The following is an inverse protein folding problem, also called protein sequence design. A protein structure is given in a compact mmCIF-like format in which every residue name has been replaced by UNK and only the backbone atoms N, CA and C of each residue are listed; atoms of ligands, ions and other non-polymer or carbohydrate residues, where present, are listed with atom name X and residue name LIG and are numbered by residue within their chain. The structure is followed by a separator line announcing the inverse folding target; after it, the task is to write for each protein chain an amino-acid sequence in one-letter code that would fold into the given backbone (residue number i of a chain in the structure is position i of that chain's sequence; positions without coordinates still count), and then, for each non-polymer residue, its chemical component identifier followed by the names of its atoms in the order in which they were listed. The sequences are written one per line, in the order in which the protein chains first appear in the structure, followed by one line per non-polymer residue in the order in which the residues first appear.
data_IF_373626242490
#
_entry.id   IF_373626242490
#
_cell.length_a   1.000
_cell.length_b   1.000
_cell.length_c   1.000
_cell.angle_alpha   90.00
_cell.angle_beta   90.00
_cell.angle_gamma   90.00
#
_symmetry.space_group_name_H-M   'P 1'
#
loop_
_entity.id
_entity.type
_entity.pdbx_description
1 polymer ?
#
# COMPACT_ATOMS: atom_id res chain seq x y z
N UNK A 1 34.44 -34.43 -15.29
CA UNK A 1 34.04 -33.58 -14.69
C UNK A 1 34.18 -32.21 -15.15
N UNK A 2 33.04 -31.76 -14.82
CA UNK A 2 32.40 -30.57 -15.60
C UNK A 2 32.89 -29.27 -14.97
N UNK A 3 33.31 -28.14 -16.14
CA UNK A 3 33.97 -26.81 -14.91
C UNK A 3 33.17 -25.92 -14.49
N UNK A 4 32.09 -26.26 -14.67
CA UNK A 4 30.51 -25.09 -13.88
C UNK A 4 30.39 -25.16 -12.83
N UNK A 5 31.58 -25.64 -11.75
CA UNK A 5 31.30 -24.76 -10.24
C UNK A 5 32.33 -23.71 -10.44
N UNK A 6 31.57 -22.68 -11.14
CA UNK A 6 31.75 -21.49 -10.78
C UNK A 6 30.78 -21.26 -9.21
N UNK A 7 31.75 -20.60 -8.06
CA UNK A 7 31.44 -20.46 -7.06
C UNK A 7 30.48 -18.94 -6.70
N UNK A 8 29.68 -19.46 -6.69
CA UNK A 8 28.15 -19.08 -6.16
C UNK A 8 28.71 -17.89 -4.95
N UNK A 9 29.57 -17.02 -5.02
CA UNK A 9 29.73 -16.34 -4.23
C UNK A 9 28.30 -15.71 -3.90
N UNK A 10 28.26 -16.14 -2.30
CA UNK A 10 26.93 -15.19 -1.52
C UNK A 10 26.85 -14.12 -1.57
N UNK A 11 26.28 -13.25 -2.72
CA UNK A 11 25.91 -12.20 -2.63
C UNK A 11 25.47 -11.67 -1.30
N UNK A 12 26.27 -10.97 -0.61
CA UNK A 12 25.84 -9.80 0.80
C UNK A 12 24.92 -8.97 0.55
N UNK A 13 23.88 -8.99 -0.03
CA UNK A 13 22.98 -8.11 0.34
C UNK A 13 22.56 -7.65 0.82
N UNK A 14 22.48 -6.31 1.48
CA UNK A 14 22.07 -5.73 2.77
C UNK A 14 20.65 -5.73 2.64
N UNK A 15 19.50 -6.05 3.40
CA UNK A 15 18.65 -5.44 3.84
C UNK A 15 18.57 -3.58 3.49
N UNK A 16 17.06 -3.17 3.50
CA UNK A 16 17.38 -1.53 3.60
C UNK A 16 17.05 -1.22 5.19
N UNK A 17 17.29 -0.09 5.18
CA UNK A 17 17.22 0.57 6.81
C UNK A 17 14.88 0.39 6.47
N UNK A 18 14.90 -0.05 8.14
CA UNK A 18 13.11 0.74 8.33
C UNK A 18 13.29 1.67 9.22
N UNK A 19 12.44 2.49 8.63
CA UNK A 19 12.87 3.57 10.12
C UNK A 19 10.66 3.74 10.32
N UNK A 20 10.07 3.42 9.59
CA UNK A 20 8.75 3.29 9.84
C UNK A 20 7.78 4.01 9.09
N UNK A 21 8.55 5.10 8.45
CA UNK A 21 7.88 5.88 7.00
C UNK A 21 7.68 4.96 6.14
N UNK A 22 8.40 4.21 5.20
CA UNK A 22 7.85 3.24 3.86
C UNK A 22 6.68 2.23 4.29
N UNK A 23 5.47 2.37 3.75
CA UNK A 23 4.76 1.19 4.19
C UNK A 23 5.35 -0.09 4.62
N UNK A 24 4.92 -0.83 5.42
CA UNK A 24 5.49 -1.86 6.04
C UNK A 24 5.06 -3.33 5.00
N UNK A 25 4.29 -3.24 4.42
CA UNK A 25 4.09 -4.35 3.40
C UNK A 25 5.40 -4.46 1.95
N UNK A 26 5.63 -3.11 1.77
CA UNK A 26 6.43 -2.81 0.78
C UNK A 26 7.87 -3.13 1.33
N UNK A 27 8.51 -2.80 2.41
CA UNK A 27 9.49 -2.82 3.14
C UNK A 27 9.89 -4.65 3.20
N UNK A 28 8.82 -4.93 3.55
CA UNK A 28 8.43 -6.51 3.86
C UNK A 28 8.96 -7.24 2.87
N UNK A 29 8.15 -7.26 1.74
CA UNK A 29 8.49 -7.66 0.23
C UNK A 29 10.16 -7.60 -0.35
N UNK A 30 10.40 -6.14 -0.36
CA UNK A 30 11.84 -5.96 -0.25
C UNK A 30 13.04 -6.71 0.33
N UNK A 31 12.55 -6.56 1.83
CA UNK A 31 13.30 -7.96 3.02
C UNK A 31 13.57 -9.18 2.71
N UNK A 32 12.30 -9.94 2.44
CA UNK A 32 12.40 -11.16 2.20
C UNK A 32 12.85 -11.78 0.92
N UNK A 33 12.88 -10.70 -0.40
CA UNK A 33 13.68 -10.76 -1.68
C UNK A 33 14.90 -10.39 -1.52
N UNK A 34 15.99 -9.88 -0.12
CA UNK A 34 17.35 -9.98 0.35
C UNK A 34 17.44 -11.21 0.72
N UNK A 35 16.65 -12.02 1.54
CA UNK A 35 16.85 -13.37 2.65
C UNK A 35 16.58 -14.40 1.53
N UNK A 36 15.77 -13.83 0.45
CA UNK A 36 15.86 -15.74 -0.36
C UNK A 36 17.27 -15.31 -1.64
N UNK A 37 17.71 -14.06 -1.56
CA UNK A 37 18.66 -13.93 -3.15
C UNK A 37 20.20 -14.47 -1.68
N UNK A 38 20.50 -14.30 -0.54
CA UNK A 38 21.14 -15.01 0.13
C UNK A 38 21.10 -15.90 1.31
N UNK A 39 19.99 -16.76 1.19
CA UNK A 39 19.20 -17.83 1.60
C UNK A 39 19.62 -17.92 3.23
N UNK A 40 19.38 -16.75 3.98
CA UNK A 40 19.30 -16.52 5.33
C UNK A 40 18.30 -17.24 5.62
N UNK A 41 18.56 -18.32 6.99
CA UNK A 41 17.93 -18.63 7.84
C UNK A 41 16.84 -18.13 8.63
N UNK A 42 15.93 -18.64 9.15
CA UNK A 42 14.65 -17.73 9.83
C UNK A 42 15.66 -17.32 11.00
N UNK A 43 16.45 -17.58 11.81
CA UNK A 43 16.91 -17.49 12.73
C UNK A 43 17.94 -15.67 12.41
N UNK A 44 19.16 -15.88 10.96
CA UNK A 44 19.25 -14.96 10.59
C UNK A 44 18.61 -13.53 9.76
N UNK A 45 16.92 -13.81 8.95
CA UNK A 45 16.11 -12.95 9.46
C UNK A 45 15.88 -12.52 10.11
N UNK A 46 15.82 -12.96 11.69
CA UNK A 46 15.17 -12.07 12.95
C UNK A 46 16.18 -11.24 12.96
N UNK A 47 17.96 -11.72 13.12
CA UNK A 47 18.61 -10.40 13.26
C UNK A 47 19.13 -9.53 12.43
N UNK A 48 18.85 -10.16 10.83
CA UNK A 48 19.31 -9.16 9.93
C UNK A 48 18.04 -7.54 10.08
N UNK A 49 17.23 -8.32 10.32
CA UNK A 49 15.55 -7.30 10.46
C UNK A 49 15.75 -6.25 11.64
N UNK A 50 15.80 -7.40 12.47
CA UNK A 50 16.22 -6.50 14.01
C UNK A 50 17.34 -5.20 14.01
N UNK A 51 18.42 -5.85 13.38
CA UNK A 51 19.56 -4.61 13.01
C UNK A 51 19.41 -3.61 11.85
N UNK A 52 17.92 -3.77 11.32
CA UNK A 52 17.43 -2.99 9.95
C UNK A 52 16.70 -1.84 10.71
N UNK A 53 16.27 -1.86 11.48
CA UNK A 53 14.94 -1.07 12.50
C UNK A 53 15.87 0.02 12.75
N UNK A 54 14.69 1.23 12.61
CA UNK A 54 15.67 2.55 12.94
C UNK A 54 14.35 3.66 13.33
N UNK A 55 14.32 4.58 13.64
CA UNK A 55 13.86 5.49 14.19
C UNK A 55 12.43 4.99 15.16
N UNK A 56 10.90 5.03 14.78
CA UNK A 56 10.25 4.49 15.01
C UNK A 56 9.70 2.63 15.12
N UNK A 57 10.53 2.33 14.10
CA UNK A 57 10.44 1.21 13.99
C UNK A 57 11.20 0.37 15.08
N UNK A 58 12.57 1.03 15.71
CA UNK A 58 13.57 0.40 16.60
C UNK A 58 12.67 0.26 17.50
N UNK A 59 11.69 1.23 18.22
CA UNK A 59 10.87 1.02 19.02
C UNK A 59 10.63 -0.30 19.88
N UNK A 60 10.26 -1.14 18.88
CA UNK A 60 9.41 -2.48 18.43
C UNK A 60 10.47 -3.64 19.23
N UNK A 61 11.81 -2.96 19.71
CA UNK A 61 12.39 -3.89 19.78
C UNK A 61 12.58 -3.98 21.23
N UNK A 62 12.14 -2.45 21.98
CA UNK A 62 12.02 -2.70 23.76
C UNK A 62 10.97 -2.97 24.08
N UNK A 63 9.75 -3.44 23.43
CA UNK A 63 8.74 -3.80 23.40
C UNK A 63 8.80 -5.41 23.24
N UNK A 64 9.95 -6.21 23.02
CA UNK A 64 9.94 -7.73 23.01
C UNK A 64 11.26 -7.91 23.85
N UNK A 65 10.44 -9.12 24.40
CA UNK A 65 11.87 -9.77 24.75
C UNK A 65 13.22 -10.04 23.95
N UNK A 66 14.50 -10.14 24.56
CA UNK A 66 15.62 -9.99 23.71
C UNK A 66 15.61 -11.49 22.91
N UNK A 67 15.17 -12.70 23.69
CA UNK A 67 14.86 -14.16 23.15
C UNK A 67 13.55 -13.84 21.98
N UNK A 68 12.49 -13.04 21.88
CA UNK A 68 11.58 -12.63 20.77
C UNK A 68 12.14 -11.87 19.67
N UNK A 69 13.41 -11.19 19.76
CA UNK A 69 13.64 -10.26 18.71
C UNK A 69 14.52 -11.20 18.07
N UNK A 70 14.86 -12.60 18.55
CA UNK A 70 15.33 -13.72 17.27
C UNK A 70 14.39 -13.89 16.48
N UNK A 71 13.52 -14.30 16.76
CA UNK A 71 12.00 -15.05 16.29
C UNK A 71 11.67 -13.80 14.69
N UNK A 72 11.94 -14.10 13.69
CA UNK A 72 10.97 -13.65 12.55
C UNK A 72 10.11 -13.59 12.45
N UNK A 73 9.19 -14.28 13.00
CA UNK A 73 7.71 -14.55 12.85
C UNK A 73 7.02 -13.18 13.85
N UNK A 74 7.83 -13.07 15.43
CA UNK A 74 7.34 -12.52 15.98
C UNK A 74 7.81 -10.85 15.85
N UNK A 75 8.51 -10.51 15.41
CA UNK A 75 9.13 -9.24 14.52
C UNK A 75 8.07 -8.35 13.82
N UNK A 76 7.91 -9.44 12.79
CA UNK A 76 7.37 -8.96 11.89
C UNK A 76 5.67 -8.91 11.86
N UNK A 77 5.03 -9.95 13.23
CA UNK A 77 4.02 -9.68 13.76
C UNK A 77 3.86 -8.34 14.31
N UNK A 78 4.93 -7.41 15.26
CA UNK A 78 4.83 -6.61 15.72
C UNK A 78 5.11 -5.16 15.41
N UNK A 79 5.88 -5.49 14.24
CA UNK A 79 5.76 -4.46 12.93
C UNK A 79 4.41 -4.34 12.13
N UNK A 80 3.76 -5.51 12.05
CA UNK A 80 2.79 -5.55 11.09
C UNK A 80 1.48 -4.51 12.24
N UNK A 81 1.54 -5.01 13.44
CA UNK A 81 0.52 -4.60 14.22
C UNK A 81 0.59 -2.87 14.08
N UNK A 82 1.86 -2.62 14.75
CA UNK A 82 2.31 -1.03 14.78
C UNK A 82 2.27 -0.10 13.63
N UNK A 83 2.72 -0.72 12.22
CA UNK A 83 2.42 0.10 11.11
C UNK A 83 1.95 -0.47 10.16
N UNK A 84 0.58 -1.71 9.48
CA UNK A 84 -0.24 -1.89 9.25
C UNK A 84 -1.35 -2.64 10.12
N UNK A 85 -1.60 -1.86 11.44
CA UNK A 85 -2.47 -2.22 11.56
C UNK A 85 -4.45 -3.02 10.76
N UNK A 86 -4.85 -4.03 11.35
CA UNK A 86 -6.69 -3.98 10.72
C UNK A 86 -7.33 -2.94 10.39
N UNK A 87 -7.18 -2.08 11.56
CA UNK A 87 -7.77 -1.09 11.33
C UNK A 87 -7.72 0.08 9.88
N UNK A 88 -6.42 0.26 9.00
CA UNK A 88 -6.40 0.88 7.96
C UNK A 88 -6.42 -0.52 7.03
N UNK A 89 -6.98 -1.35 7.30
CA UNK A 89 -7.81 -2.32 5.98
C UNK A 89 -9.39 -1.56 5.90
N UNK A 90 -9.81 -1.43 6.85
CA UNK A 90 -11.09 -0.96 6.54
C UNK A 90 -11.14 0.27 6.33
N UNK A 91 -10.09 1.08 6.34
CA UNK A 91 -9.94 2.18 5.61
C UNK A 91 -9.84 2.03 4.17
N UNK A 92 -8.61 1.42 3.99
CA UNK A 92 -8.37 0.92 2.79
C UNK A 92 -9.41 0.76 1.50
N UNK A 93 -10.63 -0.14 2.17
CA UNK A 93 -11.68 -0.38 1.35
C UNK A 93 -12.42 0.77 1.85
N UNK A 94 -13.09 1.24 2.14
CA UNK A 94 -13.52 2.61 1.94
C UNK A 94 -12.99 3.69 0.70
N UNK A 95 -11.74 3.39 1.28
CA UNK A 95 -11.05 4.71 -0.16
C UNK A 95 -10.91 3.70 -1.10
N UNK A 96 -10.96 2.50 -1.58
CA UNK A 96 -11.31 1.88 -2.72
C UNK A 96 -12.63 2.26 -3.02
N UNK A 97 -13.99 2.13 -2.46
CA UNK A 97 -14.89 1.83 -2.98
C UNK A 97 -15.26 3.30 -3.35
N UNK A 98 -15.03 4.47 -2.81
CA UNK A 98 -14.98 5.96 -2.97
C UNK A 98 -14.29 6.43 -4.33
N UNK A 99 -13.44 5.32 -4.51
CA UNK A 99 -12.09 5.95 -5.66
C UNK A 99 -13.04 6.41 -6.93
N UNK A 100 -13.28 7.35 -7.11
CA UNK A 100 -12.94 7.86 -8.66
C UNK A 100 -12.09 8.04 -9.61
N UNK A 101 -11.96 8.12 -10.88
CA UNK A 101 -11.05 9.12 -11.55
C UNK A 101 -10.91 10.87 -11.88
N UNK A 102 -10.18 10.99 -11.49
CA UNK A 102 -10.19 12.75 -11.56
C UNK A 102 -10.01 13.44 -13.00
N UNK A 103 -10.52 14.77 -12.84
CA UNK A 103 -10.44 15.17 -14.15
C UNK A 103 -9.08 14.89 -14.66
N UNK A 104 -8.04 15.24 -14.29
CA UNK A 104 -6.50 15.62 -15.23
C UNK A 104 -6.10 14.25 -14.96
N UNK A 105 -6.54 12.77 -14.00
CA UNK A 105 -5.72 11.94 -13.88
C UNK A 105 -5.86 10.83 -15.55
N UNK A 106 -4.68 10.26 -15.98
CA UNK A 106 -4.47 9.56 -16.77
C UNK A 106 -5.23 8.27 -16.61
N UNK A 107 -5.52 7.06 -17.45
CA UNK A 107 -6.36 5.48 -16.98
C UNK A 107 -5.04 4.80 -16.22
N UNK A 108 -3.96 5.14 -17.10
CA UNK A 108 -2.98 4.21 -16.15
C UNK A 108 -2.51 4.70 -14.41
N UNK A 109 -2.40 5.80 -14.70
CA UNK A 109 -2.66 6.01 -13.31
C UNK A 109 -3.42 5.84 -12.26
N UNK A 110 -4.75 5.83 -12.78
CA UNK A 110 -6.05 5.35 -11.99
C UNK A 110 -5.46 4.25 -11.64
N UNK A 111 -5.59 3.18 -12.91
CA UNK A 111 -5.07 1.67 -12.34
C UNK A 111 -4.46 1.55 -11.47
N UNK A 112 -2.97 1.94 -11.64
CA UNK A 112 -2.49 1.91 -10.74
C UNK A 112 -2.26 2.45 -9.53
N UNK A 113 -3.17 3.29 -9.12
CA UNK A 113 -3.89 3.78 -7.71
C UNK A 113 -4.83 2.84 -7.26
N UNK A 114 -5.75 2.36 -7.91
CA UNK A 114 -6.63 0.82 -7.56
C UNK A 114 -6.09 -0.45 -7.39
N UNK A 115 -4.98 -0.52 -8.14
CA UNK A 115 -3.95 -1.99 -7.33
C UNK A 115 -3.82 -2.08 -6.03
N UNK A 116 -2.53 -0.23 -5.99
CA UNK A 116 -2.02 -0.21 -4.62
C UNK A 116 -3.49 -0.40 -3.49
N UNK A 117 -4.51 0.45 -3.93
CA UNK A 117 -5.82 0.90 -2.80
C UNK A 117 -6.09 -0.96 -2.42
N UNK A 118 -6.26 -1.62 -3.83
CA UNK A 118 -6.75 -2.90 -3.43
C UNK A 118 -5.82 -4.01 -2.67
N UNK A 119 -4.24 -4.02 -3.24
CA UNK A 119 -3.32 -4.51 -2.17
C UNK A 119 -3.28 -4.43 -0.58
N UNK A 120 -3.56 -3.39 -0.51
CA UNK A 120 -3.46 -2.71 0.89
C UNK A 120 -5.20 -2.81 2.22
N UNK A 121 -6.25 -3.23 1.02
CA UNK A 121 -7.24 -3.63 1.78
C UNK A 121 -7.14 -4.85 1.77
N UNK A 122 -6.42 -5.85 0.81
CA UNK A 122 -7.00 -6.88 0.96
C UNK A 122 -5.62 -8.27 0.85
N UNK A 123 -4.89 -7.55 2.03
CA UNK A 123 -3.27 -8.36 1.82
C UNK A 123 -3.66 -9.39 2.08
N UNK A 124 -4.17 -10.31 2.38
CA UNK A 124 -4.44 -11.74 2.83
C UNK A 124 -5.14 -12.62 1.40
N UNK A 125 -5.84 -12.03 0.66
CA UNK A 125 -6.99 -12.49 -0.57
C UNK A 125 -5.92 -12.75 -1.24
N UNK A 126 -6.38 -14.22 -2.36
CA UNK A 126 -5.19 -14.41 -3.47
C UNK A 126 -4.59 -13.32 -4.56
N UNK A 127 -3.56 -13.04 -5.35
CA UNK A 127 -3.83 -12.39 -6.14
C UNK A 127 -4.56 -12.47 -6.81
N UNK A 128 -4.96 -13.77 -8.09
CA UNK A 128 -5.83 -13.14 -8.47
C UNK A 128 -7.20 -12.93 -8.78
N UNK A 129 -8.00 -12.89 -7.32
CA UNK A 129 -9.14 -12.74 -6.65
C UNK A 129 -8.75 -10.76 -6.07
N UNK A 130 -7.84 -10.14 -6.01
CA UNK A 130 -7.33 -8.71 -6.08
C UNK A 130 -7.35 -8.59 -7.53
N UNK A 131 -6.64 -8.81 -8.18
CA UNK A 131 -6.93 -8.80 -9.78
C UNK A 131 -8.42 -8.66 -10.40
N UNK A 132 -9.17 -9.37 -9.81
CA UNK A 132 -10.17 -8.95 -10.38
C UNK A 132 -11.26 -8.15 -9.68
N UNK A 133 -11.40 -7.97 -8.38
CA UNK A 133 -11.57 -6.89 -7.33
C UNK A 133 -10.95 -5.40 -8.13
N UNK A 134 -9.55 -5.64 -8.46
CA UNK A 134 -9.33 -4.06 -8.94
C UNK A 134 -9.71 -3.79 -10.09
N UNK A 135 -9.71 -4.62 -11.20
CA UNK A 135 -10.42 -4.76 -12.79
C UNK A 135 -11.76 -4.36 -12.41
N UNK A 136 -12.72 -5.00 -11.42
CA UNK A 136 -14.18 -4.44 -11.53
C UNK A 136 -14.54 -3.08 -10.69
N UNK A 137 -13.16 -2.48 -9.97
CA UNK A 137 -12.96 -1.28 -9.10
C UNK A 137 -13.04 0.10 -10.01
N UNK A 138 -11.80 -0.24 -10.62
CA UNK A 138 -11.11 0.37 -12.01
C UNK A 138 -12.11 1.00 -13.19
N UNK A 139 -13.15 -0.17 -13.70
CA UNK A 139 -14.12 0.35 -14.34
C UNK A 139 -15.53 1.33 -14.03
N UNK A 140 -15.80 0.71 -12.07
CA UNK A 140 -17.07 1.38 -11.78
C UNK A 140 -16.06 3.18 -11.49
N UNK A 141 -14.91 3.24 -11.56
CA UNK A 141 -14.31 4.67 -10.96
C UNK A 141 -14.51 5.49 -12.22
N UNK A 142 -14.14 5.10 -13.46
CA UNK A 142 -14.40 5.63 -14.63
C UNK A 142 -15.89 6.98 -14.62
N UNK A 143 -15.16 7.92 -15.30
CA UNK A 143 -16.12 9.12 -15.29
C UNK A 143 -17.29 8.84 -16.49
N UNK A 144 -16.39 8.18 -17.52
CA UNK A 144 -17.64 8.33 -18.51
C UNK A 144 -18.22 6.89 -19.00
N UNK A 145 -19.49 7.23 -18.56
CA UNK A 145 -20.41 5.78 -18.89
C UNK A 145 -20.29 5.15 -20.08
N UNK A 146 -20.05 5.49 -21.02
CA UNK A 146 -20.34 5.13 -22.30
C UNK A 146 -18.78 3.68 -22.28
N UNK A 147 -17.84 4.44 -22.34
CA UNK A 147 -16.22 3.81 -21.65
C UNK A 147 -16.34 2.83 -20.92
N UNK A 148 -16.98 2.72 -20.12
CA UNK A 148 -17.76 1.62 -18.75
C UNK A 148 -18.38 0.28 -19.54
N UNK A 149 -19.36 0.63 -20.06
CA UNK A 149 -20.22 0.01 -20.91
C UNK A 149 -19.64 -0.74 -21.87
N UNK A 150 -18.43 -0.60 -22.79
CA UNK A 150 -17.59 -1.06 -23.58
C UNK A 150 -16.78 -1.84 -23.07
N UNK A 151 -15.83 -1.18 -21.95
CA UNK A 151 -14.56 -1.90 -21.32
C UNK A 151 -15.84 -3.52 -20.65
N UNK A 152 -16.84 -3.45 -20.12
CA UNK A 152 -17.35 -4.80 -19.62
C UNK A 152 -18.11 -5.18 -20.45
N UNK A 153 -18.56 -5.24 -21.85
CA UNK A 153 -18.48 -5.60 -22.94
C UNK A 153 -17.46 -6.69 -23.59
N UNK A 154 -16.23 -5.86 -23.46
CA UNK A 154 -14.89 -6.35 -23.78
C UNK A 154 -14.52 -7.60 -22.80
N UNK A 155 -15.06 -7.51 -21.86
CA UNK A 155 -15.04 -8.83 -20.64
C UNK A 155 -13.30 -8.99 -20.32
N UNK A 156 -12.85 -7.81 -19.82
CA UNK A 156 -11.41 -7.57 -19.75
C UNK A 156 -11.23 -8.99 -18.65
N UNK A 157 -10.05 -9.52 -18.45
CA UNK A 157 -9.58 -10.44 -17.86
C UNK A 157 -8.92 -10.32 -16.27
N UNK A 158 -8.08 -8.93 -16.21
CA UNK A 158 -7.56 -8.01 -15.13
C UNK A 158 -7.12 -7.07 -15.46
N UNK A 159 -7.18 -6.25 -14.54
CA UNK A 159 -7.12 -4.90 -14.36
C UNK A 159 -5.89 -3.97 -15.87
N UNK A 160 -4.94 -4.68 -16.03
CA UNK A 160 -4.50 -4.55 -16.67
C UNK A 160 -4.80 -4.86 -18.48
N UNK A 161 -5.70 -5.51 -18.77
CA UNK A 161 -6.42 -5.40 -19.79
C UNK A 161 -7.59 -4.41 -19.89
N UNK A 162 -8.05 -3.89 -18.82
CA UNK A 162 -9.15 -3.12 -18.61
C UNK A 162 -8.81 -1.67 -19.18
N UNK A 163 -7.35 -1.41 -18.56
CA UNK A 163 -6.97 -0.34 -18.36
C UNK A 163 -6.52 -0.30 -19.85
N UNK A 164 -5.41 -1.21 -20.24
CA UNK A 164 -5.66 -1.06 -21.92
C UNK A 164 -6.69 -0.67 -23.17
N UNK A 165 -7.99 -1.21 -22.36
CA UNK A 165 -9.17 -1.22 -23.84
C UNK A 165 -9.36 0.23 -23.14
N UNK A 166 -9.31 0.96 -22.05
CA UNK A 166 -9.78 2.23 -21.36
C UNK A 166 -8.99 3.07 -22.68
N UNK A 167 -7.58 2.84 -22.51
CA UNK A 167 -6.77 4.02 -23.24
C UNK A 167 -7.02 3.91 -24.92
N UNK A 168 -7.19 2.80 -25.47
CA UNK A 168 -7.52 2.44 -26.77
C UNK A 168 -8.83 3.08 -27.34
N UNK A 169 -9.95 3.14 -26.00
CA UNK A 169 -11.43 4.13 -26.39
C UNK A 169 -10.89 5.30 -26.52
N UNK A 170 -10.70 5.80 -25.00
CA UNK A 170 -9.59 7.23 -24.92
C UNK A 170 -9.08 7.79 -26.51
N UNK A 171 -8.27 6.68 -26.93
CA UNK A 171 -7.69 7.28 -28.39
C UNK A 171 -9.13 7.74 -29.53
N UNK A 172 -9.68 6.44 -29.58
CA UNK A 172 -10.46 6.65 -30.26
C UNK A 172 -11.73 7.52 -30.69
N UNK A 173 -12.01 8.39 -28.81
CA UNK A 173 -12.75 9.07 -28.83
C UNK A 173 -11.94 10.52 -28.80
N UNK A 174 -11.06 10.88 -28.60
CA UNK A 174 -10.42 11.66 -29.41
C UNK A 174 -10.15 12.34 -30.50
N UNK A 175 -9.85 10.94 -31.62
CA UNK A 175 -9.82 10.76 -32.98
C UNK A 175 -11.26 11.39 -33.77
N UNK A 176 -12.18 11.10 -33.00
CA UNK A 176 -14.20 11.51 -33.21
C UNK A 176 -14.16 12.59 -32.72
N UNK A 177 -13.64 13.05 -31.71
CA UNK A 177 -13.88 14.84 -31.52
C UNK A 177 -12.97 15.68 -31.91
N UNK A 178 -12.05 15.34 -32.67
CA UNK A 178 -11.40 16.12 -33.76
C UNK A 178 -12.30 16.26 -34.52
N UNK A 179 -12.47 15.37 -35.25
CA UNK A 179 -13.48 14.81 -36.65
C UNK A 179 -15.05 16.13 -36.40
N UNK A 180 -15.74 15.93 -34.95
CA UNK A 180 -16.80 16.46 -34.76
C UNK A 180 -16.53 18.03 -34.63
N UNK A 181 -15.35 18.31 -34.12
CA UNK A 181 -14.64 19.66 -34.13
C UNK A 181 -14.52 20.40 -35.10
N UNK A 182 -13.82 20.03 -36.22
CA UNK A 182 -13.53 20.09 -37.66
C UNK A 182 -14.96 20.26 -38.55
N UNK A 183 -16.23 19.65 -37.91
CA UNK A 183 -17.62 19.48 -38.35
C UNK A 183 -18.30 20.56 -37.84
N UNK A 184 -17.84 21.59 -36.96
CA UNK A 184 -18.62 22.34 -35.80
C UNK A 184 -19.88 22.04 -34.82
N UNK A 185 -19.46 20.85 -34.45
CA UNK A 185 -20.23 20.01 -32.70
C UNK A 185 -19.54 19.69 -31.72
N UNK A 186 -20.03 20.52 -30.82
CA UNK A 186 -19.43 20.52 -29.50
C UNK A 186 -20.07 19.31 -28.58
N UNK A 187 -19.48 18.36 -28.71
CA UNK A 187 -20.00 17.17 -27.32
C UNK A 187 -18.97 17.76 -25.99
N UNK A 188 -19.92 18.19 -25.00
CA UNK A 188 -19.49 18.33 -23.64
C UNK A 188 -19.70 17.01 -22.47
N UNK A 189 -18.21 16.33 -22.90
CA UNK A 189 -17.58 15.30 -21.69
C UNK A 189 -17.50 16.40 -20.35
N UNK A 190 -18.55 16.45 -19.09
CA UNK A 190 -18.35 17.17 -18.02
C UNK A 190 -18.12 15.89 -17.28
N UNK A 191 -17.18 15.36 -16.33
CA UNK A 191 -16.50 14.42 -15.70
C UNK A 191 -16.59 15.44 -14.55
N UNK A 192 -17.70 15.24 -13.17
CA UNK A 192 -18.15 15.37 -12.06
C UNK A 192 -17.47 16.21 -11.17
N UNK A 193 -16.46 17.31 -10.87
CA UNK A 193 -16.11 17.85 -9.92
C UNK A 193 -16.89 17.59 -9.07
N UNK A 194 -15.89 16.58 -8.24
CA UNK A 194 -15.82 16.40 -7.21
C UNK A 194 -16.07 17.44 -6.02
N UNK A 195 -16.97 18.17 -5.54
CA UNK A 195 -16.73 19.36 -4.48
C UNK A 195 -16.20 18.38 -3.30
N UNK A 196 -15.25 18.55 -2.88
CA UNK A 196 -14.30 18.11 -1.42
C UNK A 196 -15.45 18.70 -0.60
N UNK A 197 -16.12 17.92 0.57
CA UNK A 197 -16.38 18.38 1.72
C UNK A 197 -14.77 18.78 2.08
N UNK A 198 -14.71 20.23 2.59
CA UNK A 198 -14.02 21.26 3.12
C UNK A 198 -14.31 20.27 4.48
N UNK A 199 -13.27 19.68 4.73
CA UNK A 199 -12.55 19.14 5.88
C UNK A 199 -12.00 20.41 6.43
N UNK A 200 -12.80 21.70 6.86
CA UNK A 200 -12.45 22.44 7.58
C UNK A 200 -11.50 21.78 9.11
N UNK A 201 -10.13 22.29 9.11
CA UNK A 201 -9.14 22.56 10.32
C UNK A 201 -8.92 21.14 11.10
N UNK A 202 -8.38 20.45 10.85
CA UNK A 202 -7.86 19.48 11.92
C UNK A 202 -6.07 19.68 11.55
N UNK A 203 -5.54 21.47 11.60
CA UNK A 203 -4.25 21.29 11.94
C UNK A 203 -4.47 21.75 13.43
N UNK A 204 -4.11 20.62 14.49
CA UNK A 204 -3.15 20.74 15.39
C UNK A 204 -3.89 19.77 16.82
N UNK A 205 -2.78 18.73 16.54
CA UNK A 205 -3.05 17.24 18.05
C UNK A 205 -1.97 16.86 17.94
N UNK A 206 -0.71 16.85 16.53
CA UNK A 206 0.24 16.22 16.62
C UNK A 206 1.49 16.27 17.21
N UNK A 207 1.53 16.83 18.55
CA UNK A 207 2.50 17.41 19.60
C UNK A 207 1.73 16.77 21.23
N UNK A 208 0.61 16.84 21.10
CA UNK A 208 0.06 16.05 22.57
C UNK A 208 0.18 14.71 22.78
N UNK A 209 0.01 14.02 21.86
CA UNK A 209 0.55 12.28 22.17
C UNK A 209 1.27 11.88 22.94
N UNK A 210 2.73 12.57 23.05
CA UNK A 210 3.43 12.64 23.93
C UNK A 210 3.67 12.49 25.13
N UNK A 211 2.80 13.34 25.77
CA UNK A 211 2.15 13.35 27.40
C UNK A 211 1.35 12.56 27.98
N UNK A 212 0.59 11.81 27.49
CA UNK A 212 -0.56 10.92 27.83
C UNK A 212 -0.12 9.73 28.71
N UNK A 213 1.39 9.19 28.01
CA UNK A 213 2.22 7.92 28.53
C UNK A 213 2.90 8.25 28.96
N UNK A 214 3.46 9.46 29.91
CA UNK A 214 4.25 9.80 31.04
C UNK A 214 3.54 9.76 32.44
N UNK A 215 2.24 10.00 32.40
CA UNK A 215 1.16 10.22 33.26
C UNK A 215 1.00 9.38 34.23
N UNK A 216 1.07 7.80 33.95
CA UNK A 216 0.70 6.50 34.56
C UNK A 216 2.05 5.76 35.28
N UNK A 217 3.34 6.27 35.33
CA UNK A 217 3.91 5.83 36.16
C UNK A 217 4.86 6.04 37.08
N UNK A 218 4.21 7.46 37.58
CA UNK A 218 4.75 7.93 38.71
C UNK A 218 3.65 8.33 40.19
N UNK A 219 2.60 7.40 40.19
CA UNK A 219 2.13 7.03 41.53
C UNK A 219 1.73 5.80 41.90
N UNK A 220 3.34 5.12 42.04
CA UNK A 220 3.00 3.77 43.31
C UNK A 220 4.29 3.68 43.51
N UNK A 221 5.24 4.92 44.18
CA UNK A 221 6.50 4.53 45.12
C UNK A 221 6.12 5.67 46.32
N UNK A 222 5.56 4.91 47.34
CA UNK A 222 5.40 6.11 48.42
C UNK A 222 4.43 5.99 49.51
N UNK A 223 3.96 5.08 50.14
CA UNK A 223 3.43 5.09 51.00
C UNK A 223 3.35 3.97 52.31
N UNK A 224 4.01 3.37 52.83
CA UNK A 224 3.76 2.23 53.75
C UNK A 224 4.79 2.08 54.88
N UNK A 225 4.93 3.12 55.57
CA UNK A 225 5.92 3.08 57.02
C UNK A 225 4.94 3.96 58.04
N UNK A 226 4.26 2.75 59.06
CA UNK A 226 4.41 2.98 60.45
C UNK A 226 2.88 4.05 60.82
N UNK A 227 2.41 3.53 61.39
CA UNK A 227 2.06 3.20 63.11
C UNK A 227 1.64 1.78 63.44
#
# INVERSE_FOLDING_TARGET
MNPNELSKQKQKIKPAIYDGTTPWLDYKSHFEACAQLCEWSEVEKGLFLSVSLRGLAQGILGNLSPEKQLYYNKLTSALRDRFSPPDQMELYKIQLKERRQKATESLPELGQHIRRLTNLAYPTVPQDVREALAKDQFIDALCNSDMRIRIKQSRPRNLNAAVRHAVELEAYFKAEGKLLESKGQVLDLHCAEDNQPQASAISESSKDNTQIQSALVDTNVGQNKVS
#
